data_IF_617873655148
#
_entry.id   IF_617873655148
#
_cell.length_a   1.000
_cell.length_b   1.000
_cell.length_c   1.000
_cell.angle_alpha   90.00
_cell.angle_beta   90.00
_cell.angle_gamma   90.00
#
_symmetry.space_group_name_H-M   'P 1'
#
loop_
_entity.id
_entity.type
_entity.pdbx_description
1 polymer ?
#
# COMPACT_ATOMS: atom_id res chain seq x y z
N UNK A 1 -29.15 -9.93 14.10
CA UNK A 1 -28.99 -11.75 13.32
C UNK A 1 -27.95 -11.68 12.93
N UNK A 2 -26.74 -12.44 12.92
CA UNK A 2 -25.56 -12.45 12.02
C UNK A 2 -25.90 -13.82 10.95
N UNK A 3 -26.24 -13.45 9.58
CA UNK A 3 -25.86 -14.58 8.72
C UNK A 3 -24.71 -14.93 8.48
N UNK A 4 -24.26 -16.27 8.13
CA UNK A 4 -23.00 -16.44 7.61
C UNK A 4 -22.53 -15.86 6.75
N UNK A 5 -23.04 -15.25 5.94
CA UNK A 5 -23.12 -14.35 4.53
C UNK A 5 -22.46 -12.80 5.21
N UNK A 6 -22.21 -12.44 6.47
CA UNK A 6 -21.77 -10.98 6.97
C UNK A 6 -20.32 -11.42 7.16
N UNK A 7 -19.56 -12.74 7.39
CA UNK A 7 -18.48 -13.23 8.04
C UNK A 7 -17.34 -11.82 7.55
N UNK A 8 -17.78 -12.09 5.90
CA UNK A 8 -16.53 -10.96 5.15
C UNK A 8 -17.12 -9.80 5.09
N UNK A 9 -18.17 -9.30 5.41
CA UNK A 9 -18.73 -7.78 5.39
C UNK A 9 -17.69 -7.03 6.14
N UNK A 10 -17.31 -6.05 5.54
CA UNK A 10 -16.33 -4.59 6.20
C UNK A 10 -17.33 -3.68 6.90
N UNK A 11 -16.88 -3.24 8.44
CA UNK A 11 -17.92 -2.70 9.26
C UNK A 11 -17.93 -1.05 8.61
N UNK A 12 -18.38 -0.23 8.63
CA UNK A 12 -18.46 1.08 8.72
C UNK A 12 -18.40 1.72 9.93
N UNK A 13 -17.43 2.35 10.63
CA UNK A 13 -17.55 2.93 11.40
C UNK A 13 -17.27 4.77 11.69
N UNK A 14 -17.62 5.30 12.49
CA UNK A 14 -17.69 7.14 12.55
C UNK A 14 -16.43 7.58 13.19
N UNK A 15 -15.55 6.54 13.69
CA UNK A 15 -14.60 7.14 14.34
C UNK A 15 -12.90 6.16 14.05
N UNK A 16 -11.73 6.53 14.19
CA UNK A 16 -10.72 6.26 13.77
C UNK A 16 -10.35 5.10 14.94
N UNK A 17 -10.81 5.62 16.04
CA UNK A 17 -10.53 4.50 17.19
C UNK A 17 -11.28 3.93 17.64
N UNK A 18 -12.95 3.74 17.01
CA UNK A 18 -13.84 2.58 16.85
C UNK A 18 -13.17 1.50 16.31
N UNK A 19 -12.93 2.02 14.52
CA UNK A 19 -12.23 1.33 13.64
C UNK A 19 -10.91 0.22 13.96
N UNK A 20 -10.10 0.87 14.55
CA UNK A 20 -8.67 0.14 15.24
C UNK A 20 -9.57 -0.71 16.39
N UNK A 21 -10.39 -0.29 17.74
CA UNK A 21 -10.74 -1.05 18.16
C UNK A 21 -11.39 -2.39 17.95
N UNK A 22 -12.42 -2.75 16.67
CA UNK A 22 -13.27 -3.27 16.18
C UNK A 22 -11.91 -4.11 14.97
N UNK A 23 -10.77 -3.95 14.19
CA UNK A 23 -9.78 -4.63 13.73
C UNK A 23 -9.14 -5.29 14.83
N UNK A 24 -9.01 -4.64 15.44
CA UNK A 24 -7.77 -5.68 16.67
C UNK A 24 -8.82 -6.81 16.91
N UNK A 25 -9.96 -6.33 17.81
CA UNK A 25 -10.40 -7.44 18.25
C UNK A 25 -11.13 -8.34 17.00
N UNK A 26 -11.57 -8.16 15.61
CA UNK A 26 -11.90 -8.72 14.85
C UNK A 26 -10.51 -10.02 14.00
N UNK A 27 -9.28 -9.37 14.62
CA UNK A 27 -7.58 -10.01 13.60
C UNK A 27 -7.50 -11.25 14.72
N UNK A 28 -7.65 -10.57 16.35
CA UNK A 28 -7.88 -11.78 17.48
C UNK A 28 -8.92 -12.90 17.15
N UNK A 29 -10.11 -12.86 16.74
CA UNK A 29 -10.64 -13.47 17.37
C UNK A 29 -10.92 -14.66 15.49
N UNK A 30 -10.74 -13.64 14.53
CA UNK A 30 -10.78 -14.48 12.99
C UNK A 30 -9.88 -15.43 13.28
N UNK A 31 -8.63 -14.99 13.58
CA UNK A 31 -7.42 -16.08 13.28
C UNK A 31 -7.58 -17.40 13.65
N UNK A 32 -8.37 -17.69 14.31
CA UNK A 32 -9.13 -19.34 13.96
C UNK A 32 -7.99 -20.02 14.18
N UNK A 33 -6.80 -20.13 14.66
CA UNK A 33 -5.95 -21.44 14.76
C UNK A 33 -4.59 -20.86 13.89
N UNK A 34 -4.49 -19.58 12.92
CA UNK A 34 -3.28 -19.04 12.29
C UNK A 34 -2.42 -18.15 13.43
N UNK A 35 -1.48 -18.42 13.25
CA UNK A 35 -0.34 -17.30 13.85
C UNK A 35 -0.82 -15.58 13.79
N UNK A 36 -1.62 -15.23 14.88
CA UNK A 36 -1.26 -13.89 15.28
C UNK A 36 -0.57 -13.37 15.50
N UNK A 37 0.64 -12.12 14.34
CA UNK A 37 1.80 -11.77 14.71
C UNK A 37 1.50 -10.07 14.78
N UNK A 38 2.26 -9.93 15.86
CA UNK A 38 2.21 -8.20 16.40
C UNK A 38 3.49 -7.86 16.03
N UNK A 39 2.97 -6.71 15.17
CA UNK A 39 4.21 -5.95 14.56
C UNK A 39 4.85 -4.45 15.27
N UNK A 40 5.72 -4.45 15.67
CA UNK A 40 5.40 -2.17 16.23
C UNK A 40 5.97 -1.90 15.33
N UNK A 41 5.66 -0.37 15.07
CA UNK A 41 6.63 0.23 14.33
C UNK A 41 7.84 0.53 14.53
N UNK A 42 8.77 0.72 13.78
CA UNK A 42 10.07 1.07 13.86
C UNK A 42 10.26 2.56 13.56
N UNK A 43 10.77 3.15 14.60
CA UNK A 43 10.43 4.71 14.83
C UNK A 43 12.31 5.09 14.68
N UNK A 44 12.40 5.90 13.97
CA UNK A 44 13.82 7.04 14.18
C UNK A 44 13.26 8.04 14.60
N UNK A 45 14.08 8.69 15.48
CA UNK A 45 14.16 10.27 15.68
C UNK A 45 15.19 10.80 15.09
N UNK A 46 15.02 11.98 14.92
CA UNK A 46 16.29 12.61 14.26
C UNK A 46 16.99 13.80 15.31
N UNK A 47 16.47 13.55 16.24
CA UNK A 47 17.37 14.68 17.05
C UNK A 47 17.52 14.10 18.68
N UNK A 48 17.24 12.72 18.73
CA UNK A 48 17.63 12.03 20.25
C UNK A 48 16.80 10.48 20.20
N UNK A 49 18.09 9.53 20.83
CA UNK A 49 17.72 8.23 20.94
C UNK A 49 16.63 8.08 21.82
N UNK A 50 15.46 7.52 21.43
CA UNK A 50 14.87 7.44 22.85
C UNK A 50 15.08 6.11 23.55
N UNK A 51 14.93 6.58 24.97
CA UNK A 51 15.32 5.31 25.94
C UNK A 51 13.60 3.61 25.65
N UNK A 52 13.48 2.96 26.23
CA UNK A 52 12.63 1.64 26.44
C UNK A 52 11.12 2.97 26.69
N UNK A 53 11.35 3.15 27.72
CA UNK A 53 9.97 3.41 27.97
C UNK A 53 9.20 5.07 27.26
N UNK A 54 10.12 5.45 26.83
CA UNK A 54 9.98 6.72 25.77
C UNK A 54 9.50 6.45 24.53
N UNK A 55 9.73 5.09 24.20
CA UNK A 55 9.52 3.99 22.81
C UNK A 55 8.10 3.28 23.57
N UNK A 56 8.26 2.71 24.42
CA UNK A 56 7.05 2.42 24.83
C UNK A 56 5.52 3.13 24.73
N UNK A 57 6.06 4.44 25.36
CA UNK A 57 5.03 6.00 24.83
C UNK A 57 4.44 6.49 23.94
N UNK A 58 5.62 6.03 23.29
CA UNK A 58 4.96 6.88 21.57
C UNK A 58 4.28 5.04 20.81
N UNK A 59 4.57 4.37 21.30
CA UNK A 59 4.13 3.25 20.34
C UNK A 59 2.85 3.11 20.66
N UNK A 60 2.10 3.50 22.21
CA UNK A 60 1.28 3.81 22.78
C UNK A 60 0.15 5.13 22.38
N UNK A 61 0.93 6.06 21.74
CA UNK A 61 0.66 7.39 21.32
C UNK A 61 -1.08 6.77 20.77
N UNK A 62 -1.95 7.54 20.73
CA UNK A 62 -2.95 7.73 20.55
C UNK A 62 -2.68 8.75 19.22
N UNK A 63 -2.48 7.58 18.06
CA UNK A 63 -2.18 8.73 16.69
C UNK A 63 -3.22 9.57 15.64
N UNK A 64 -4.67 9.10 16.31
CA UNK A 64 -5.72 9.70 15.83
C UNK A 64 -6.23 10.77 16.78
N UNK A 65 -5.84 11.04 18.08
CA UNK A 65 -5.74 12.14 18.35
C UNK A 65 -5.05 13.26 17.90
N UNK A 66 -3.32 12.90 17.42
CA UNK A 66 -2.57 13.71 16.70
C UNK A 66 -3.30 14.49 15.59
N UNK A 67 -3.12 15.64 15.73
CA UNK A 67 -3.66 16.54 14.33
C UNK A 67 -2.63 16.19 13.30
N UNK A 68 -1.79 15.45 13.49
CA UNK A 68 -0.93 15.11 12.52
C UNK A 68 -1.34 14.47 10.74
N UNK A 69 -1.61 14.37 9.54
CA UNK A 69 -2.17 14.40 8.65
C UNK A 69 -1.55 12.72 7.92
N UNK A 70 -0.76 11.98 8.61
CA UNK A 70 -0.27 10.78 8.13
C UNK A 70 0.72 9.70 9.40
N UNK A 71 0.08 9.69 10.30
CA UNK A 71 0.33 8.62 11.58
C UNK A 71 0.08 7.42 10.85
N UNK A 72 0.99 6.37 11.37
CA UNK A 72 0.70 5.53 11.30
C UNK A 72 0.37 4.87 12.65
N UNK A 73 -0.68 3.44 13.24
CA UNK A 73 -0.45 3.26 14.54
C UNK A 73 0.76 2.37 14.71
N UNK A 74 0.86 2.71 16.41
CA UNK A 74 2.43 2.02 16.84
C UNK A 74 2.03 0.64 16.72
N UNK A 75 1.72 0.06 16.37
CA UNK A 75 1.76 -1.58 15.76
C UNK A 75 0.34 -1.58 15.44
N UNK A 76 0.79 -3.10 14.86
CA UNK A 76 -0.26 -3.68 14.04
C UNK A 76 -0.44 -5.48 14.24
N UNK A 77 -1.21 -5.80 14.47
CA UNK A 77 -1.84 -7.27 14.38
C UNK A 77 -2.15 -7.33 13.07
N UNK A 78 -1.55 -8.86 12.33
CA UNK A 78 -1.83 -8.92 11.13
C UNK A 78 -1.56 -10.91 11.18
N UNK A 79 -2.18 -11.55 10.19
CA UNK A 79 -2.61 -13.02 9.98
C UNK A 79 -2.56 -13.46 8.59
N UNK A 80 -2.09 -14.79 8.11
CA UNK A 80 -2.01 -14.63 6.50
C UNK A 80 -3.32 -15.42 6.78
N UNK A 81 -4.03 -14.27 4.92
CA UNK A 81 -5.49 -14.19 4.64
C UNK A 81 -6.25 -13.43 4.91
N UNK A 82 -5.66 -12.26 5.94
CA UNK A 82 -6.33 -11.59 6.68
C UNK A 82 -6.75 -10.07 5.46
N UNK A 83 -7.68 -9.78 5.49
CA UNK A 83 -8.31 -8.51 4.39
C UNK A 83 -8.09 -7.14 5.14
N UNK A 84 -6.94 -6.59 4.19
CA UNK A 84 -6.46 -5.14 4.26
C UNK A 84 -6.03 -5.16 3.78
N UNK A 85 -6.05 -2.66 3.46
CA UNK A 85 -6.37 -1.93 2.85
C UNK A 85 -4.99 -1.04 2.73
N UNK A 86 -4.86 -0.95 1.37
CA UNK A 86 -3.53 0.20 1.18
C UNK A 86 -3.93 1.53 2.22
N UNK A 87 -3.19 2.09 2.30
CA UNK A 87 -3.25 3.80 3.52
C UNK A 87 -2.17 4.81 2.78
N UNK A 88 -2.38 5.91 2.46
CA UNK A 88 -1.64 7.20 3.36
C UNK A 88 -1.00 6.97 1.49
N UNK A 89 -0.60 6.75 0.31
CA UNK A 89 0.18 6.72 -0.74
C UNK A 89 -0.34 5.91 -1.78
N UNK A 90 -0.87 6.64 -2.95
CA UNK A 90 -0.81 5.64 -4.22
C UNK A 90 0.71 5.06 -4.59
N UNK A 91 0.61 3.40 -4.42
CA UNK A 91 2.09 2.90 -5.05
C UNK A 91 1.79 3.05 -6.24
N UNK A 92 1.20 2.46 -7.27
CA UNK A 92 0.98 2.62 -8.42
C UNK A 92 -0.28 2.85 -9.20
N UNK A 93 -0.78 4.30 -9.90
CA UNK A 93 -2.02 4.33 -9.85
C UNK A 93 -2.82 3.56 -11.36
N UNK A 94 -1.08 3.14 -12.34
CA UNK A 94 -1.38 2.25 -13.45
C UNK A 94 -1.70 0.88 -13.12
N UNK A 95 -1.74 0.28 -12.17
CA UNK A 95 -1.80 -0.99 -11.65
C UNK A 95 -2.60 -1.30 -10.75
N UNK A 96 -3.41 -0.28 -10.53
CA UNK A 96 -4.50 -0.20 -10.06
C UNK A 96 -4.41 -0.30 -7.96
N UNK A 97 -3.31 -0.02 -7.36
CA UNK A 97 -3.02 -0.57 -6.21
C UNK A 97 -2.63 1.09 -6.33
N UNK A 98 -3.69 1.45 -5.49
CA UNK A 98 -3.96 3.01 -4.94
C UNK A 98 -4.21 3.13 -3.56
N UNK A 99 -4.40 4.38 -2.85
CA UNK A 99 -5.17 4.44 -1.45
C UNK A 99 -6.64 3.82 -1.14
N UNK A 100 -7.06 2.80 -0.24
CA UNK A 100 -8.12 2.10 -0.45
C UNK A 100 -8.42 1.01 -1.32
N UNK A 101 -7.40 0.89 -2.18
CA UNK A 101 -7.36 -0.67 -2.79
C UNK A 101 -7.36 -2.02 -1.46
N UNK A 102 -8.04 -2.60 -2.01
CA UNK A 102 -8.14 -4.21 -0.71
C UNK A 102 -7.16 -4.81 -1.74
N UNK A 103 -6.73 -6.04 -0.21
CA UNK A 103 -6.31 -6.98 -0.59
C UNK A 103 -6.26 -7.88 0.69
N UNK A 104 -5.81 -9.66 0.48
CA UNK A 104 -5.34 -10.12 1.77
C UNK A 104 -3.60 -10.42 2.31
N UNK A 105 -3.56 -10.57 3.35
CA UNK A 105 -2.08 -10.93 3.59
C UNK A 105 -1.71 -12.11 3.24
N UNK A 106 -1.29 -12.47 2.31
CA UNK A 106 -0.08 -13.56 1.75
C UNK A 106 1.17 -14.10 2.44
N UNK A 107 1.71 -13.59 3.06
CA UNK A 107 2.88 -13.89 3.66
C UNK A 107 3.59 -12.55 4.60
N UNK A 108 4.01 -12.80 6.03
CA UNK A 108 4.32 -11.86 7.17
C UNK A 108 6.08 -11.83 7.58
N UNK A 109 6.65 -11.63 6.89
CA UNK A 109 8.07 -11.48 7.31
C UNK A 109 8.27 -10.55 8.32
N UNK A 110 9.25 -11.03 9.36
CA UNK A 110 9.68 -10.23 10.62
C UNK A 110 11.06 -10.06 11.21
N UNK A 111 11.29 -8.87 12.12
CA UNK A 111 12.58 -8.95 12.05
C UNK A 111 12.32 -8.53 13.74
N UNK A 112 13.76 -8.96 14.42
CA UNK A 112 13.45 -7.77 16.11
C UNK A 112 14.39 -6.85 16.01
N UNK A 113 14.26 -5.46 16.84
CA UNK A 113 14.59 -4.35 16.92
C UNK A 113 15.50 -4.76 18.04
N UNK A 114 16.33 -3.96 18.08
CA UNK A 114 17.92 -3.74 19.52
C UNK A 114 16.88 -4.20 21.06
N UNK A 115 15.22 -3.29 21.15
CA UNK A 115 14.75 -3.84 22.24
C UNK A 115 13.98 -5.14 22.53
N UNK A 116 13.95 -6.03 21.42
CA UNK A 116 13.51 -7.18 21.77
C UNK A 116 11.91 -7.34 21.42
N UNK A 117 11.78 -5.99 20.17
CA UNK A 117 10.10 -5.71 19.99
C UNK A 117 9.86 -6.46 18.22
N UNK A 118 8.93 -7.08 18.16
CA UNK A 118 9.36 -7.48 16.80
C UNK A 118 8.41 -6.39 15.88
N UNK A 119 8.58 -6.29 15.18
CA UNK A 119 8.66 -5.38 13.62
C UNK A 119 8.39 -6.21 12.10
N UNK A 120 7.35 -5.63 11.21
CA UNK A 120 7.54 -6.45 9.97
C UNK A 120 8.23 -5.70 9.45
N UNK A 121 9.25 -6.74 8.24
CA UNK A 121 10.05 -5.92 7.25
C UNK A 121 9.89 -6.08 6.23
N UNK A 122 8.63 -6.76 5.88
CA UNK A 122 7.49 -6.54 4.83
C UNK A 122 6.53 -7.25 5.03
N UNK A 123 4.88 -7.21 4.17
CA UNK A 123 3.85 -8.39 4.25
C UNK A 123 3.37 -7.84 3.32
N UNK A 124 3.20 -9.35 2.17
CA UNK A 124 2.88 -9.58 1.05
C UNK A 124 1.95 -9.60 0.94
N UNK A 125 0.72 -8.73 0.12
CA UNK A 125 -0.05 -8.61 -0.29
C UNK A 125 -0.94 -8.72 -1.74
N UNK A 126 -1.58 -10.02 -1.22
CA UNK A 126 -2.34 -10.58 -2.44
C UNK A 126 -3.70 -9.71 -2.83
N UNK A 127 -3.85 -8.93 -3.91
CA UNK A 127 -4.61 -8.06 -4.01
C UNK A 127 -5.60 -8.81 -5.53
N UNK A 128 -6.46 -8.86 -5.60
CA UNK A 128 -7.76 -9.61 -6.75
C UNK A 128 -7.63 -9.17 -7.95
N UNK A 129 -7.96 -10.07 -8.84
CA UNK A 129 -7.78 -9.78 -10.27
C UNK A 129 -8.62 -8.48 -10.69
N UNK A 130 -8.68 -7.89 -12.04
CA UNK A 130 -8.95 -6.85 -12.40
C UNK A 130 -10.03 -7.30 -13.84
N UNK A 131 -10.83 -6.67 -13.68
CA UNK A 131 -11.79 -6.53 -14.77
C UNK A 131 -11.65 -5.71 -16.00
N UNK A 132 -11.72 -5.64 -16.96
CA UNK A 132 -11.50 -4.95 -18.32
C UNK A 132 -12.64 -5.25 -18.96
N UNK A 133 -13.53 -3.76 -19.41
CA UNK A 133 -14.12 -4.59 -20.86
C UNK A 133 -13.22 -4.03 -22.19
N UNK A 134 -13.10 -4.73 -23.04
CA UNK A 134 -12.27 -3.98 -25.01
C UNK A 134 -13.50 -4.36 -25.63
N UNK A 135 -13.16 -4.20 -26.57
CA UNK A 135 -13.53 -4.40 -28.46
C UNK A 135 -12.94 -5.24 -28.61
N UNK A 136 -13.21 -6.59 -28.96
CA UNK A 136 -11.85 -7.88 -29.62
C UNK A 136 -13.24 -7.65 -31.11
N UNK A 137 -11.92 -8.42 -32.00
CA UNK A 137 -12.17 -8.63 -33.30
C UNK A 137 -12.62 -10.13 -33.48
N UNK A 138 -13.83 -10.80 -33.36
CA UNK A 138 -13.46 -11.83 -33.63
C UNK A 138 -13.14 -12.48 -34.82
N UNK A 139 -13.00 -14.00 -35.25
CA UNK A 139 -12.22 -14.10 -36.04
C UNK A 139 -13.01 -14.20 -37.39
N UNK A 140 -14.41 -13.50 -37.41
CA UNK A 140 -14.73 -12.80 -38.83
C UNK A 140 -14.74 -11.57 -39.04
N UNK A 141 -13.79 -11.06 -38.78
CA UNK A 141 -13.27 -9.21 -38.60
C UNK A 141 -14.42 -8.42 -37.63
N UNK A 142 -15.52 -8.84 -37.11
CA UNK A 142 -16.60 -8.36 -36.21
C UNK A 142 -16.15 -7.54 -35.23
N UNK A 143 -16.70 -6.56 -34.77
CA UNK A 143 -15.67 -5.81 -33.81
C UNK A 143 -17.64 -5.99 -32.52
N UNK A 144 -16.92 -6.77 -31.36
CA UNK A 144 -17.41 -7.47 -30.00
C UNK A 144 -16.67 -6.75 -28.89
N UNK A 145 -17.87 -6.55 -28.27
CA UNK A 145 -17.57 -6.02 -26.36
C UNK A 145 -17.31 -7.35 -25.77
N UNK A 146 -16.11 -7.52 -25.51
CA UNK A 146 -15.84 -9.15 -24.51
C UNK A 146 -15.70 -8.01 -23.28
N UNK A 147 -16.52 -8.68 -22.28
CA UNK A 147 -15.65 -7.99 -20.69
C UNK A 147 -15.01 -9.07 -20.33
N UNK A 148 -13.29 -9.28 -19.67
CA UNK A 148 -12.65 -10.06 -19.53
C UNK A 148 -12.09 -10.03 -18.43
N UNK A 149 -12.02 -10.51 -17.32
CA UNK A 149 -11.61 -10.92 -16.11
C UNK A 149 -10.00 -11.68 -15.96
N UNK A 150 -9.03 -10.46 -15.50
CA UNK A 150 -7.54 -11.15 -16.18
C UNK A 150 -7.21 -11.25 -14.74
N UNK A 151 -6.11 -12.24 -14.51
CA UNK A 151 -5.92 -12.89 -13.11
C UNK A 151 -4.51 -12.39 -13.37
N UNK A 152 -3.67 -11.44 -12.60
CA UNK A 152 -2.33 -10.87 -13.11
C UNK A 152 -1.81 -10.68 -12.03
N UNK A 153 -0.19 -10.25 -11.95
CA UNK A 153 0.41 -9.62 -10.67
C UNK A 153 0.33 -7.70 -11.44
N UNK A 154 0.18 -7.16 -10.60
CA UNK A 154 0.39 -5.42 -10.75
C UNK A 154 1.52 -5.25 -10.55
N UNK A 155 2.37 -5.44 -11.54
CA UNK A 155 3.61 -5.34 -11.42
C UNK A 155 3.61 -4.84 -13.23
N UNK A 156 4.87 -4.12 -13.62
CA UNK A 156 5.56 -3.91 -14.73
C UNK A 156 7.11 -3.97 -15.01
N UNK A 157 7.66 -4.11 -16.12
CA UNK A 157 8.53 -3.95 -15.97
C UNK A 157 8.97 -2.42 -15.70
N UNK A 158 10.38 -1.80 -15.73
CA UNK A 158 10.18 0.11 -14.89
C UNK A 158 11.65 0.44 -15.19
N UNK A 159 11.84 0.08 -16.87
CA UNK A 159 13.27 0.18 -17.64
C UNK A 159 12.41 1.71 -18.42
N UNK A 160 11.58 1.60 -18.43
CA UNK A 160 10.94 2.88 -19.39
C UNK A 160 9.70 3.42 -18.73
N UNK A 161 9.28 4.47 -18.86
CA UNK A 161 7.98 4.61 -17.99
C UNK A 161 7.41 6.27 -18.95
N UNK A 162 6.40 5.95 -19.11
CA UNK A 162 5.39 7.41 -19.27
C UNK A 162 5.63 8.70 -18.69
N UNK A 163 5.70 9.69 -19.29
CA UNK A 163 5.82 11.14 -18.37
C UNK A 163 4.40 11.02 -17.68
N UNK A 164 3.69 10.49 -17.94
CA UNK A 164 1.82 10.69 -17.37
C UNK A 164 2.35 9.64 -16.13
N UNK A 165 2.55 8.65 -16.27
CA UNK A 165 3.23 7.41 -15.19
C UNK A 165 4.08 7.93 -14.12
N UNK A 166 4.86 8.59 -14.70
CA UNK A 166 5.81 9.30 -13.61
C UNK A 166 5.71 10.58 -13.22
N UNK A 167 4.21 11.32 -13.18
CA UNK A 167 3.66 12.51 -12.73
C UNK A 167 3.71 12.11 -11.31
N UNK A 168 4.20 12.74 -10.43
CA UNK A 168 4.12 13.25 -9.07
C UNK A 168 5.34 11.88 -8.25
N UNK A 169 5.67 11.57 -9.55
CA UNK A 169 6.68 10.31 -8.61
C UNK A 169 8.40 10.85 -8.85
N UNK A 170 9.41 10.55 -7.93
CA UNK A 170 10.38 11.37 -8.07
C UNK A 170 11.79 10.03 -8.16
N UNK A 171 12.42 10.60 -9.06
CA UNK A 171 13.00 9.20 -9.92
C UNK A 171 14.47 9.36 -9.05
N UNK A 172 15.52 8.55 -8.95
CA UNK A 172 16.89 8.94 -8.68
C UNK A 172 17.93 9.13 -9.89
N UNK A 173 17.28 8.46 -10.89
CA UNK A 173 17.87 8.51 -12.48
C UNK A 173 17.39 8.51 -13.14
N UNK A 174 16.88 9.92 -14.26
CA UNK A 174 16.26 9.73 -16.21
C UNK A 174 17.24 10.01 -16.74
N UNK A 175 16.59 9.50 -17.41
CA UNK A 175 17.15 9.55 -19.10
C UNK A 175 15.59 9.64 -19.88
N UNK A 176 16.08 10.90 -20.53
CA UNK A 176 14.70 11.83 -21.39
C UNK A 176 15.64 12.51 -22.37
N UNK A 177 14.34 12.08 -23.59
CA UNK A 177 14.65 13.31 -24.75
C UNK A 177 14.08 14.46 -24.43
N UNK A 178 14.54 15.62 -24.38
CA UNK A 178 13.91 16.90 -24.34
C UNK A 178 14.00 17.81 -26.14
N UNK A 179 13.74 16.98 -27.23
CA UNK A 179 13.83 17.91 -28.16
C UNK A 179 12.99 18.71 -28.51
N UNK A 180 11.49 18.07 -28.50
CA UNK A 180 10.50 18.62 -28.30
C UNK A 180 9.53 19.76 -27.35
N UNK A 181 10.06 19.44 -25.83
CA UNK A 181 10.09 20.58 -25.45
C UNK A 181 8.96 20.49 -24.63
N UNK A 182 8.08 21.64 -24.60
CA UNK A 182 6.45 21.66 -23.92
C UNK A 182 6.14 20.91 -22.10
N UNK A 183 4.94 21.07 -21.60
CA UNK A 183 4.37 20.19 -20.71
C UNK A 183 5.22 19.08 -20.44
N UNK A 184 5.27 17.62 -21.34
CA UNK A 184 6.10 16.55 -21.55
C UNK A 184 7.10 16.37 -21.24
N UNK A 185 8.00 17.40 -21.57
CA UNK A 185 9.60 17.74 -21.60
C UNK A 185 9.49 17.90 -19.82
N UNK A 186 9.16 19.18 -19.50
CA UNK A 186 9.02 19.51 -18.37
C UNK A 186 8.76 18.93 -17.23
N UNK A 187 7.41 17.70 -17.08
CA UNK A 187 6.67 16.81 -16.19
C UNK A 187 7.83 15.65 -16.62
N UNK A 188 8.72 15.26 -17.40
CA UNK A 188 9.95 14.30 -17.55
C UNK A 188 10.93 14.82 -16.71
N UNK A 189 11.94 15.65 -17.18
CA UNK A 189 12.90 16.12 -16.42
C UNK A 189 13.14 16.37 -14.86
N UNK A 190 11.44 17.22 -14.57
CA UNK A 190 11.42 17.23 -13.08
C UNK A 190 11.03 16.30 -12.49
N UNK A 191 11.09 15.09 -12.86
CA UNK A 191 10.95 13.74 -12.01
C UNK A 191 12.34 13.62 -11.30
N UNK A 192 13.67 13.80 -12.03
CA UNK A 192 14.98 13.79 -11.63
C UNK A 192 15.01 14.12 -9.76
N UNK A 193 15.64 13.71 -9.45
CA UNK A 193 16.23 13.97 -7.41
C UNK A 193 17.03 15.18 -8.12
N UNK A 194 18.07 14.98 -8.85
CA UNK A 194 19.58 15.96 -8.93
C UNK A 194 19.83 16.34 -10.50
N UNK A 195 20.37 17.34 -10.37
CA UNK A 195 20.99 17.67 -11.86
C UNK A 195 21.91 16.43 -12.63
N UNK A 196 22.72 15.54 -11.20
CA UNK A 196 23.80 14.65 -12.15
C UNK A 196 22.57 13.64 -12.35
N UNK A 197 21.65 13.36 -11.62
CA UNK A 197 20.63 12.25 -12.41
C UNK A 197 20.21 12.18 -13.54
N UNK A 198 20.26 13.84 -14.19
CA UNK A 198 19.34 13.60 -15.26
C UNK A 198 19.98 13.49 -16.20
N UNK A 199 20.06 12.75 -17.59
CA UNK A 199 20.60 13.25 -18.59
C UNK A 199 19.47 12.99 -19.67
N UNK A 200 20.29 14.14 -20.82
CA UNK A 200 19.40 14.56 -21.35
C UNK A 200 19.81 14.11 -22.99
#
# INVERSE_FOLDING_TARGET
MGIDSNLDAAVIVGTNALREAINTKKAETACGGCSLVTCYALDKCSHKTLDINERHQLLRLNVVALRSTRSLPGYLSLYVGMPVILRQRNLSTDLGITNGSQGSVHAIYTAYCPVDLMYATCVIVHFPSWTFTTLFKNSNGKEEKLQVTHHQLPIQPAFAVTGHSAQGKTLPKVLVNLHEGGFAAYVAASRAQTREGLCI
#
